data_IF_401895485769
#
_entry.id   IF_401895485769
#
_cell.length_a   1.000
_cell.length_b   1.000
_cell.length_c   1.000
_cell.angle_alpha   90.00
_cell.angle_beta   90.00
_cell.angle_gamma   90.00
#
_symmetry.space_group_name_H-M   'P 1'
#
loop_
_entity.id
_entity.type
_entity.pdbx_description
1 polymer ?
#
# COMPACT_ATOMS: atom_id res chain seq x y z
N UNK A 1 1.20 23.33 -10.53
CA UNK A 1 2.03 22.18 -9.53
C UNK A 1 3.52 21.74 -9.65
N UNK A 2 3.68 21.53 -8.06
CA UNK A 2 5.17 21.50 -8.43
C UNK A 2 5.74 20.18 -9.30
N UNK A 3 6.02 20.02 -9.74
CA UNK A 3 6.34 18.81 -10.90
C UNK A 3 8.02 18.60 -10.35
N UNK A 4 7.75 17.11 -9.98
CA UNK A 4 9.12 16.81 -9.55
C UNK A 4 10.37 16.22 -9.81
N UNK A 5 11.30 16.51 -9.83
CA UNK A 5 12.43 16.33 -11.08
C UNK A 5 13.07 14.86 -11.23
N UNK A 6 13.63 14.36 -12.07
CA UNK A 6 13.49 13.43 -11.65
C UNK A 6 15.03 13.22 -12.31
N UNK A 7 16.39 12.34 -11.83
CA UNK A 7 16.11 11.45 -10.85
C UNK A 7 15.67 12.05 -9.57
N UNK A 8 14.76 11.27 -8.42
CA UNK A 8 14.40 11.89 -7.25
C UNK A 8 15.27 10.55 -6.24
N UNK A 9 15.85 11.78 -5.14
CA UNK A 9 16.38 10.84 -4.03
C UNK A 9 16.25 11.91 -2.72
N UNK A 10 16.05 11.29 -1.57
CA UNK A 10 15.71 12.01 -0.45
C UNK A 10 17.08 12.08 -0.18
N UNK A 11 17.56 13.25 0.13
CA UNK A 11 18.50 13.22 1.50
C UNK A 11 19.36 12.14 2.21
N UNK A 12 20.55 11.95 2.29
CA UNK A 12 20.87 11.04 3.06
C UNK A 12 20.73 10.88 5.22
N UNK A 13 20.61 12.47 5.21
CA UNK A 13 19.98 12.71 6.53
C UNK A 13 18.49 11.92 6.82
N UNK A 14 18.04 11.91 6.34
CA UNK A 14 16.54 11.27 6.10
C UNK A 14 16.05 10.10 5.78
N UNK A 15 17.14 9.38 5.78
CA UNK A 15 16.72 8.27 4.74
C UNK A 15 16.65 7.32 6.37
N UNK A 16 16.04 5.65 6.18
CA UNK A 16 16.28 5.42 7.44
C UNK A 16 17.70 3.95 7.47
N UNK A 17 17.88 3.54 6.18
CA UNK A 17 19.53 3.54 5.81
C UNK A 17 19.96 4.22 4.95
N UNK A 18 21.22 4.10 3.91
CA UNK A 18 21.64 4.52 2.91
C UNK A 18 21.10 3.68 1.75
N UNK A 19 20.65 4.38 1.09
CA UNK A 19 20.45 3.64 -0.24
C UNK A 19 20.94 2.46 -0.64
N UNK A 20 20.29 1.18 -1.23
CA UNK A 20 20.91 0.14 -1.83
C UNK A 20 21.82 0.85 -3.14
N UNK A 21 22.96 0.29 -3.64
CA UNK A 21 23.29 0.42 -4.91
C UNK A 21 23.11 -0.77 -5.91
N UNK A 22 22.56 -0.29 -7.08
CA UNK A 22 22.05 -1.06 -8.16
C UNK A 22 22.21 -2.63 -8.48
N UNK A 23 24.13 -2.46 -7.75
CA UNK A 23 24.51 -3.85 -7.74
C UNK A 23 23.99 -4.60 -6.56
N UNK A 24 23.65 -4.52 -5.35
CA UNK A 24 23.30 -4.94 -4.55
C UNK A 24 21.65 -5.53 -4.49
N UNK A 25 20.81 -4.54 -5.14
CA UNK A 25 19.51 -4.87 -6.10
C UNK A 25 19.63 -5.85 -7.15
N UNK A 26 20.24 -6.23 -8.05
CA UNK A 26 20.25 -7.35 -8.51
C UNK A 26 20.64 -8.21 -8.14
N UNK A 27 21.89 -7.97 -7.19
CA UNK A 27 21.89 -9.80 -6.32
C UNK A 27 21.26 -10.01 -5.42
N UNK A 28 20.03 -9.38 -5.37
CA UNK A 28 19.47 -9.43 -3.56
C UNK A 28 18.47 -10.13 -3.94
N UNK A 29 18.15 -11.21 -2.72
CA UNK A 29 16.88 -12.27 -3.05
C UNK A 29 15.53 -11.78 -3.45
N UNK A 30 14.75 -11.87 -4.73
CA UNK A 30 13.98 -11.88 -5.36
C UNK A 30 12.44 -12.20 -4.41
N UNK A 31 11.67 -11.16 -4.55
CA UNK A 31 10.52 -11.33 -3.74
C UNK A 31 9.43 -12.06 -4.65
N UNK A 32 9.37 -11.17 -5.99
CA UNK A 32 8.52 -11.43 -6.96
C UNK A 32 9.53 -11.00 -8.86
N UNK A 33 9.58 -11.72 -9.87
CA UNK A 33 9.96 -11.76 -10.75
C UNK A 33 9.07 -12.20 -11.89
N UNK A 34 8.17 -11.28 -12.63
CA UNK A 34 7.44 -11.76 -13.65
C UNK A 34 7.80 -11.81 -15.09
N UNK A 35 9.01 -11.19 -15.17
CA UNK A 35 10.12 -11.04 -16.41
C UNK A 35 9.88 -9.31 -17.19
N UNK A 36 9.03 -8.92 -16.61
CA UNK A 36 8.59 -7.57 -17.04
C UNK A 36 8.84 -5.77 -15.75
N UNK A 37 8.60 -6.68 -14.16
CA UNK A 37 9.25 -6.02 -13.25
C UNK A 37 9.88 -7.24 -12.18
N UNK A 38 10.23 -6.79 -11.10
CA UNK A 38 11.34 -7.69 -10.53
C UNK A 38 11.23 -6.79 -8.83
N UNK A 39 10.72 -7.38 -7.93
CA UNK A 39 10.45 -6.75 -6.44
C UNK A 39 11.80 -7.56 -5.38
N UNK A 40 12.34 -6.36 -4.83
CA UNK A 40 13.35 -6.94 -4.23
C UNK A 40 13.43 -6.20 -2.72
N UNK A 41 13.90 -6.63 -1.46
CA UNK A 41 13.88 -6.11 -0.18
C UNK A 41 15.28 -6.31 0.09
N UNK A 42 15.82 -4.77 0.74
CA UNK A 42 16.71 -4.70 0.95
C UNK A 42 16.76 -3.97 2.41
N UNK A 43 17.31 -4.56 3.67
CA UNK A 43 16.99 -3.51 4.76
C UNK A 43 15.69 -3.17 4.88
N UNK A 44 15.05 -1.89 5.34
CA UNK A 44 14.37 -1.05 5.43
C UNK A 44 13.39 -0.87 4.02
N UNK A 45 13.99 -1.39 2.83
CA UNK A 45 13.98 -0.60 1.22
C UNK A 45 13.13 -1.72 1.03
N UNK A 46 11.95 -1.41 0.03
CA UNK A 46 11.20 -2.11 -0.92
C UNK A 46 11.58 -1.35 -2.23
N UNK A 47 11.95 -2.48 -2.90
CA UNK A 47 12.41 -1.44 -4.61
C UNK A 47 12.21 -2.41 -5.93
N UNK A 48 11.30 -1.88 -6.50
CA UNK A 48 10.54 -2.35 -8.04
C UNK A 48 11.08 -1.69 -8.73
N UNK A 49 11.69 -2.65 -10.06
CA UNK A 49 12.22 -2.18 -10.98
C UNK A 49 12.28 -3.55 -12.22
N UNK A 50 12.53 -2.73 -13.13
CA UNK A 50 12.09 -3.74 -14.45
C UNK A 50 12.31 -2.54 -15.83
N UNK A 51 12.24 -3.13 -17.10
CA UNK A 51 12.40 -2.10 -18.36
C UNK A 51 10.66 -1.59 -18.21
N UNK A 52 9.70 -2.47 -17.62
CA UNK A 52 8.28 -2.37 -17.80
C UNK A 52 8.01 -1.63 -16.65
N UNK A 53 8.79 -0.97 -15.93
CA UNK A 53 8.17 -0.31 -14.45
C UNK A 53 7.74 1.54 -15.32
N UNK A 54 6.70 1.70 -14.31
CA UNK A 54 6.47 2.95 -15.03
C UNK A 54 7.10 3.84 -13.23
N UNK A 55 7.24 4.90 -13.68
CA UNK A 55 7.89 5.74 -12.83
C UNK A 55 6.85 6.61 -11.75
N UNK A 56 5.88 7.08 -12.79
CA UNK A 56 4.29 7.65 -12.74
C UNK A 56 4.16 6.61 -10.59
N UNK A 57 4.28 5.52 -10.43
CA UNK A 57 3.78 4.71 -9.57
C UNK A 57 4.27 5.51 -8.63
N UNK A 58 5.70 6.16 -8.48
CA UNK A 58 6.61 6.67 -7.39
C UNK A 58 5.88 7.87 -7.35
N UNK A 59 5.74 8.60 -8.22
CA UNK A 59 5.09 10.00 -8.44
C UNK A 59 4.03 10.15 -8.16
N UNK A 60 3.01 9.38 -8.48
CA UNK A 60 1.85 9.22 -7.66
C UNK A 60 1.94 9.44 -5.99
N UNK A 61 2.47 8.31 -5.57
CA UNK A 61 2.91 8.37 -4.18
C UNK A 61 3.21 9.54 -3.22
N UNK A 62 4.55 10.33 -4.26
CA UNK A 62 4.76 11.66 -3.91
C UNK A 62 4.10 12.88 -3.61
N UNK A 63 3.19 12.77 -4.94
CA UNK A 63 1.85 13.61 -5.18
C UNK A 63 0.87 13.04 -3.62
N UNK A 64 0.11 11.70 -3.46
CA UNK A 64 -0.89 11.53 -2.47
C UNK A 64 -0.29 12.05 -1.11
N UNK A 65 1.21 12.11 -0.59
CA UNK A 65 1.73 12.08 0.73
C UNK A 65 1.73 13.17 0.42
N UNK A 66 2.17 14.26 -0.12
CA UNK A 66 2.08 15.91 -0.35
C UNK A 66 0.92 16.64 -0.14
N UNK A 67 -0.60 15.89 -1.05
CA UNK A 67 -1.18 16.73 -1.17
C UNK A 67 -2.36 16.82 0.06
N UNK A 68 -2.50 15.21 0.96
CA UNK A 68 -2.95 15.06 2.02
C UNK A 68 -1.92 15.18 3.34
N UNK A 69 -1.00 16.05 2.82
CA UNK A 69 -0.08 16.17 4.12
C UNK A 69 0.46 14.88 5.34
N UNK A 70 0.35 13.64 4.44
CA UNK A 70 0.58 12.53 5.32
C UNK A 70 -0.84 12.50 5.82
N UNK A 71 -1.72 12.56 5.85
CA UNK A 71 -2.90 12.00 6.25
C UNK A 71 -3.08 10.56 5.60
N UNK A 72 -3.10 10.43 4.37
CA UNK A 72 -3.31 9.23 3.75
C UNK A 72 -2.03 8.29 3.46
N UNK A 73 -1.91 7.45 4.31
CA UNK A 73 -0.66 6.83 4.41
C UNK A 73 -0.55 6.15 2.81
N UNK A 74 1.26 6.19 2.76
CA UNK A 74 1.51 5.45 1.16
C UNK A 74 2.91 5.07 1.90
N UNK A 75 3.05 4.19 1.25
CA UNK A 75 5.00 3.90 1.00
C UNK A 75 5.83 5.53 1.20
N UNK A 76 6.51 5.55 1.70
CA UNK A 76 7.37 6.93 1.43
C UNK A 76 8.35 5.86 0.21
N UNK A 77 8.41 6.86 -0.26
CA UNK A 77 9.10 7.23 -1.49
C UNK A 77 10.63 7.62 -1.07
N UNK A 78 11.49 6.88 -1.53
CA UNK A 78 12.83 7.54 -0.92
C UNK A 78 14.09 7.88 -2.60
N UNK A 79 13.89 7.33 -3.33
CA UNK A 79 14.44 7.27 -4.66
C UNK A 79 12.94 6.99 -5.82
N UNK A 80 13.53 7.67 -7.01
CA UNK A 80 12.87 7.20 -8.39
C UNK A 80 13.59 7.88 -9.44
N UNK A 81 14.34 6.58 -10.00
CA UNK A 81 15.68 6.93 -11.12
C UNK A 81 15.67 5.79 -12.24
N UNK A 82 15.96 5.79 -13.39
CA UNK A 82 15.94 4.75 -14.29
C UNK A 82 17.92 5.09 -14.48
N UNK A 83 18.25 3.52 -14.42
CA UNK A 83 19.50 3.36 -15.02
C UNK A 83 19.85 2.74 -16.58
N UNK A 84 20.69 3.06 -17.87
CA UNK A 84 20.67 2.01 -18.75
C UNK A 84 20.97 0.96 -18.33
N UNK A 85 20.78 -0.10 -18.79
CA UNK A 85 21.33 -1.05 -19.05
C UNK A 85 20.73 -2.14 -19.95
N UNK A 86 21.79 -3.32 -19.58
CA UNK A 86 21.31 -4.21 -21.43
C UNK A 86 20.46 -5.39 -21.42
N UNK A 87 19.49 -5.14 -22.11
CA UNK A 87 18.46 -6.76 -21.58
C UNK A 87 19.35 -7.66 -21.93
N UNK A 88 19.50 -8.61 -20.68
CA UNK A 88 20.08 -9.91 -21.15
C UNK A 88 19.26 -10.99 -22.06
N UNK A 89 18.23 -10.87 -22.45
CA UNK A 89 17.53 -11.86 -23.60
C UNK A 89 18.22 -11.09 -24.90
N UNK A 90 18.01 -10.25 -25.23
CA UNK A 90 18.08 -9.13 -26.40
C UNK A 90 19.52 -8.23 -26.85
N UNK A 91 20.43 -8.59 -25.69
CA UNK A 91 21.50 -7.74 -25.56
C UNK A 91 21.62 -6.26 -25.94
N UNK A 92 20.05 -5.58 -26.18
CA UNK A 92 19.45 -4.12 -26.43
C UNK A 92 20.13 -3.18 -25.16
N UNK A 93 20.39 -1.76 -25.36
CA UNK A 93 20.06 -1.54 -24.37
C UNK A 93 18.58 -0.73 -24.14
N UNK A 94 18.54 -0.88 -22.66
CA UNK A 94 16.86 -0.87 -22.31
C UNK A 94 17.12 0.06 -21.03
N UNK A 95 16.22 1.02 -21.02
CA UNK A 95 16.53 1.87 -19.74
C UNK A 95 16.00 0.64 -18.54
N UNK A 96 16.31 0.47 -17.41
CA UNK A 96 15.41 -0.14 -16.23
C UNK A 96 15.38 0.77 -15.63
N UNK A 97 13.96 1.06 -14.88
CA UNK A 97 13.26 2.18 -14.00
C UNK A 97 13.36 1.22 -12.43
N UNK A 98 13.75 2.43 -11.62
CA UNK A 98 13.83 1.95 -10.28
C UNK A 98 12.98 2.99 -9.35
N UNK A 99 11.92 2.27 -8.50
CA UNK A 99 11.14 2.93 -7.51
C UNK A 99 11.67 1.91 -5.97
N UNK A 100 12.18 3.12 -5.12
CA UNK A 100 12.82 3.05 -3.93
C UNK A 100 11.83 2.95 -3.13
N UNK A 101 11.20 2.25 -2.27
CA UNK A 101 10.32 2.64 -1.14
C UNK A 101 10.57 2.17 0.22
N UNK A 102 9.72 2.81 0.75
CA UNK A 102 9.32 1.83 2.91
C UNK A 102 8.99 0.52 2.12
N UNK A 103 9.87 -0.07 3.05
CA UNK A 103 9.14 -1.87 2.86
C UNK A 103 8.49 -1.46 4.27
N UNK A 104 6.84 -2.02 3.86
CA UNK A 104 5.83 -2.53 4.73
C UNK A 104 5.96 -3.50 4.96
N UNK A 105 5.93 -3.86 5.94
CA UNK A 105 5.79 -5.06 7.10
C UNK A 105 4.92 -6.37 6.93
N UNK A 106 3.54 -5.26 6.40
CA UNK A 106 2.03 -5.84 6.73
C UNK A 106 1.30 -5.91 4.84
N UNK A 107 1.31 -6.88 4.20
CA UNK A 107 1.22 -7.17 3.35
C UNK A 107 1.62 -6.48 1.41
N UNK A 108 1.43 -6.94 0.54
CA UNK A 108 0.16 -7.58 0.40
C UNK A 108 0.33 -9.44 0.82
N UNK A 109 -0.64 -10.40 1.04
CA UNK A 109 -0.17 -11.46 1.50
C UNK A 109 -0.82 -13.24 0.59
N UNK A 110 -0.64 -14.07 0.13
CA UNK A 110 -1.19 -14.70 -0.40
C UNK A 110 -2.25 -15.70 0.63
N UNK A 111 -1.72 -15.86 1.36
CA UNK A 111 -2.96 -16.37 2.90
C UNK A 111 -2.89 -16.26 3.93
N UNK A 112 -3.86 -16.37 4.65
CA UNK A 112 -4.18 -15.66 6.04
C UNK A 112 -3.21 -16.70 7.11
N UNK A 113 -2.46 -17.24 7.05
CA UNK A 113 -0.97 -17.77 7.69
C UNK A 113 -0.26 -16.55 7.82
N UNK A 114 0.38 -16.33 6.18
CA UNK A 114 1.31 -15.31 6.06
C UNK A 114 0.84 -13.81 6.94
N UNK A 115 -0.21 -13.78 6.63
CA UNK A 115 -1.29 -12.39 7.79
C UNK A 115 -1.46 -12.43 9.24
N UNK A 116 -1.03 -14.08 9.38
CA UNK A 116 -1.08 -14.37 10.74
C UNK A 116 0.21 -13.81 11.39
N UNK A 117 1.16 -14.51 10.90
CA UNK A 117 2.88 -14.40 10.88
C UNK A 117 2.86 -12.99 11.09
N UNK A 118 2.75 -12.09 10.10
CA UNK A 118 2.86 -11.04 10.24
C UNK A 118 2.31 -9.96 11.34
N UNK A 119 1.56 -10.03 11.36
CA UNK A 119 0.89 -9.50 13.20
C UNK A 119 1.74 -10.03 14.36
N UNK A 120 1.76 -11.60 14.31
CA UNK A 120 2.51 -12.11 15.51
C UNK A 120 3.83 -11.43 15.48
N UNK A 121 4.80 -10.90 14.26
CA UNK A 121 5.78 -10.24 14.11
C UNK A 121 6.12 -8.83 14.57
N UNK A 122 4.79 -8.37 14.32
CA UNK A 122 4.35 -6.63 14.87
C UNK A 122 4.58 -6.69 16.10
N UNK A 123 3.53 -7.76 16.63
CA UNK A 123 3.08 -7.82 18.31
C UNK A 123 4.34 -8.04 19.13
N UNK A 124 5.34 -8.92 18.48
CA UNK A 124 7.10 -8.79 19.11
C UNK A 124 7.85 -7.91 19.06
N UNK A 125 7.56 -7.30 17.84
CA UNK A 125 8.61 -5.65 17.81
C UNK A 125 7.69 -4.80 19.12
N UNK A 126 6.54 -4.76 19.01
CA UNK A 126 5.97 -3.85 19.80
C UNK A 126 5.58 -3.91 20.88
N UNK A 127 6.52 -4.94 21.65
CA UNK A 127 6.62 -5.51 22.88
C UNK A 127 5.83 -6.27 23.96
N UNK A 128 4.66 -6.44 23.03
CA UNK A 128 3.09 -6.91 23.49
C UNK A 128 3.77 -8.15 24.30
N UNK A 129 2.97 -8.83 25.57
CA UNK A 129 3.47 -9.77 26.23
C UNK A 129 3.57 -11.08 25.57
N UNK A 130 4.22 -11.53 25.65
CA UNK A 130 5.06 -13.16 24.70
C UNK A 130 4.60 -14.27 25.14
N UNK A 131 3.79 -14.12 26.42
CA UNK A 131 3.14 -15.32 27.13
C UNK A 131 1.84 -15.09 25.52
N UNK A 132 1.35 -14.01 25.59
CA UNK A 132 0.11 -14.00 24.59
C UNK A 132 0.37 -14.25 23.15
N UNK A 133 1.83 -13.91 22.80
CA UNK A 133 2.17 -14.41 21.38
C UNK A 133 2.20 -15.36 21.14
N UNK A 134 2.46 -16.20 22.08
CA UNK A 134 2.72 -17.62 22.00
C UNK A 134 1.55 -18.53 22.11
N UNK A 135 0.45 -17.96 22.56
CA UNK A 135 -1.04 -18.09 22.64
C UNK A 135 -0.98 -18.25 21.28
N UNK A 136 -1.36 -17.08 20.88
CA UNK A 136 -1.62 -16.76 19.43
C UNK A 136 -0.99 -17.40 18.54
N UNK A 137 0.51 -18.02 18.56
CA UNK A 137 1.06 -18.47 17.52
C UNK A 137 0.36 -19.98 17.46
N UNK A 138 -0.46 -20.81 18.32
CA UNK A 138 -0.74 -22.15 18.16
C UNK A 138 -2.48 -21.86 18.35
N UNK A 139 -3.10 -20.75 18.61
CA UNK A 139 -4.36 -20.70 17.74
C UNK A 139 -4.51 -20.21 16.84
N UNK A 140 -3.92 -18.96 16.03
CA UNK A 140 -4.07 -18.73 15.22
C UNK A 140 -4.40 -19.31 13.55
N UNK A 141 -3.36 -20.42 13.65
CA UNK A 141 -3.92 -21.21 12.39
C UNK A 141 -4.88 -22.35 12.66
N UNK A 142 -5.37 -22.39 13.78
CA UNK A 142 -6.15 -23.41 13.46
C UNK A 142 -7.98 -22.85 13.88
N UNK A 143 -7.81 -21.12 14.24
CA UNK A 143 -9.21 -20.56 14.49
C UNK A 143 -9.34 -19.36 12.90
N UNK A 144 -8.34 -19.04 12.54
CA UNK A 144 -7.82 -17.47 11.71
C UNK A 144 -7.30 -18.53 10.41
N UNK A 145 -7.83 -19.63 9.48
CA UNK A 145 -7.66 -20.17 8.07
C UNK A 145 -8.45 -20.69 7.36
N UNK A 146 -8.09 -19.81 6.19
CA UNK A 146 -8.78 -20.05 5.06
C UNK A 146 -9.36 -19.24 4.49
N UNK A 147 -9.06 -17.79 4.75
CA UNK A 147 -10.06 -16.52 4.52
C UNK A 147 -8.92 -15.91 3.63
N UNK A 148 -9.25 -15.50 3.11
CA UNK A 148 -8.42 -14.54 1.70
C UNK A 148 -7.94 -13.03 2.05
N UNK A 149 -6.97 -12.90 2.14
CA UNK A 149 -6.05 -11.66 2.55
C UNK A 149 -7.14 -10.02 1.38
N UNK A 150 -7.63 -9.46 1.45
CA UNK A 150 -7.96 -8.48 0.49
C UNK A 150 -7.59 -7.29 1.34
N UNK A 151 -7.38 -6.21 0.37
CA UNK A 151 -7.03 -4.57 0.59
C UNK A 151 -8.28 -4.02 1.60
N UNK A 152 -7.83 -4.08 3.13
CA UNK A 152 -9.30 -2.90 3.98
C UNK A 152 -8.96 -1.87 4.03
N UNK A 153 -10.07 -1.01 4.60
CA UNK A 153 -9.74 0.04 5.10
C UNK A 153 -9.20 0.32 6.57
N UNK A 154 -9.56 -0.39 7.32
CA UNK A 154 -9.14 -1.28 8.57
C UNK A 154 -9.65 0.21 9.59
N UNK A 155 -10.54 1.14 9.46
CA UNK A 155 -11.41 2.12 9.66
C UNK A 155 -12.85 2.46 9.34
N UNK A 156 -13.63 1.27 8.59
CA UNK A 156 -14.53 2.49 7.59
C UNK A 156 -15.70 2.33 8.68
N UNK A 157 -15.96 4.09 9.05
CA UNK A 157 -16.98 4.15 10.16
C UNK A 157 -17.30 5.44 9.01
N UNK A 158 -18.27 5.91 9.32
CA UNK A 158 -19.12 6.95 8.66
C UNK A 158 -18.79 8.76 8.82
N UNK A 159 -17.60 8.93 9.89
CA UNK A 159 -16.79 9.64 10.11
C UNK A 159 -15.67 10.30 8.77
N UNK A 160 -15.64 8.73 8.29
CA UNK A 160 -14.37 8.46 7.25
C UNK A 160 -15.02 8.55 5.71
N UNK A 161 -16.43 8.81 5.33
CA UNK A 161 -17.34 8.79 4.18
C UNK A 161 -17.52 10.04 4.01
N UNK A 162 -17.22 10.69 3.04
CA UNK A 162 -17.93 12.12 2.46
C UNK A 162 -18.87 11.71 1.07
N UNK A 163 -20.14 12.41 1.46
CA UNK A 163 -20.99 12.06 0.34
C UNK A 163 -21.55 13.59 0.20
N UNK A 164 -21.37 13.67 -1.23
CA UNK A 164 -21.51 14.91 -2.25
C UNK A 164 -22.71 14.86 -2.90
N UNK A 165 -23.99 15.24 -2.78
CA UNK A 165 -25.04 15.39 -3.44
C UNK A 165 -24.84 16.19 -5.35
N UNK A 166 -25.21 15.68 -6.11
CA UNK A 166 -24.66 16.27 -7.26
C UNK A 166 -26.26 16.22 -8.03
N UNK A 167 -26.37 17.54 -7.99
CA UNK A 167 -28.21 17.56 -8.59
C UNK A 167 -28.37 17.11 -10.11
N UNK A 168 -29.24 16.90 -10.59
CA UNK A 168 -29.09 16.13 -11.31
C UNK A 168 -29.62 17.23 -12.21
N UNK A 169 -29.33 17.79 -13.74
CA UNK A 169 -29.37 18.82 -14.70
C UNK A 169 -31.05 18.69 -15.10
N UNK A 170 -31.77 18.25 -15.34
CA UNK A 170 -33.26 17.57 -15.18
C UNK A 170 -33.89 18.43 -14.12
N UNK A 171 -33.48 18.62 -13.02
CA UNK A 171 -33.68 18.58 -11.43
C UNK A 171 -34.34 20.32 -11.23
N UNK A 172 -34.31 21.37 -12.56
CA UNK A 172 -33.97 22.63 -12.24
C UNK A 172 -36.16 23.06 -12.92
N UNK A 173 -36.25 22.10 -13.31
CA UNK A 173 -37.74 22.57 -14.22
C UNK A 173 -38.75 21.95 -14.11
N UNK A 174 -39.23 20.80 -13.50
CA UNK A 174 -40.66 19.90 -13.61
C UNK A 174 -40.32 19.37 -12.31
N UNK A 175 -41.32 19.84 -11.58
CA UNK A 175 -42.39 19.65 -9.95
C UNK A 175 -43.17 18.68 -10.40
N UNK A 176 -42.95 17.14 -11.32
CA UNK A 176 -43.93 16.07 -11.20
C UNK A 176 -43.20 14.66 -11.89
N UNK A 177 -42.52 14.00 -11.26
CA UNK A 177 -42.58 12.70 -10.85
C UNK A 177 -41.43 12.19 -9.52
N UNK A 178 -42.07 11.16 -8.86
CA UNK A 178 -41.60 10.61 -7.69
C UNK A 178 -40.23 10.01 -8.55
N UNK A 179 -39.18 10.34 -8.74
CA UNK A 179 -37.71 9.70 -9.14
C UNK A 179 -36.76 11.25 -8.75
N UNK A 180 -35.97 11.37 -7.75
CA UNK A 180 -35.25 11.96 -7.25
C UNK A 180 -33.74 11.04 -7.62
N UNK A 181 -33.53 11.16 -9.04
CA UNK A 181 -32.34 11.44 -9.66
C UNK A 181 -31.43 12.14 -9.45
N UNK A 182 -30.66 12.18 -8.18
CA UNK A 182 -30.26 12.82 -7.36
C UNK A 182 -28.75 11.69 -7.64
N UNK A 183 -27.31 12.38 -8.38
CA UNK A 183 -26.33 11.36 -8.20
C UNK A 183 -25.70 11.92 -7.03
N UNK A 184 -24.90 10.87 -6.58
CA UNK A 184 -23.76 11.03 -5.36
C UNK A 184 -22.14 10.42 -5.49
N UNK A 185 -21.17 11.54 -5.45
CA UNK A 185 -20.02 11.65 -5.15
C UNK A 185 -19.40 10.78 -3.94
N UNK A 186 -19.21 9.70 -3.37
CA UNK A 186 -18.54 9.20 -2.18
C UNK A 186 -17.39 9.25 -2.08
N UNK A 187 -16.67 9.96 -1.34
CA UNK A 187 -15.20 9.52 -1.10
C UNK A 187 -14.84 9.36 0.42
N UNK A 188 -14.05 8.33 0.23
CA UNK A 188 -13.63 7.33 1.41
C UNK A 188 -12.06 8.33 1.75
N UNK A 189 -12.12 8.59 3.06
CA UNK A 189 -11.33 9.15 3.80
C UNK A 189 -9.91 8.82 5.05
N UNK A 190 -8.88 9.33 4.91
CA UNK A 190 -8.82 8.47 6.47
C UNK A 190 -8.11 6.81 6.53
N UNK A 191 -6.84 6.47 5.70
CA UNK A 191 -6.42 5.31 5.21
C UNK A 191 -5.75 5.13 5.87
N UNK A 192 -5.15 5.36 7.56
CA UNK A 192 -4.09 5.50 8.61
C UNK A 192 -4.09 3.83 8.76
N UNK A 193 -4.95 2.91 8.65
CA UNK A 193 -5.31 1.86 9.15
C UNK A 193 -5.45 1.20 8.20
N UNK A 194 -5.36 1.00 6.92
CA UNK A 194 -4.98 0.68 5.75
C UNK A 194 -4.27 -0.76 5.91
N UNK A 195 -4.73 -2.07 4.75
CA UNK A 195 -3.75 -2.99 4.55
C UNK A 195 -3.99 -4.15 4.07
N UNK A 196 -3.69 -5.25 4.38
CA UNK A 196 -4.01 -6.70 3.77
C UNK A 196 -4.75 -7.47 4.79
N UNK A 197 -5.53 -7.45 5.08
CA UNK A 197 -6.56 -8.41 6.32
C UNK A 197 -7.06 -9.12 5.60
N UNK A 198 -7.62 -10.36 6.16
CA UNK A 198 -8.70 -10.80 6.20
C UNK A 198 -9.90 -10.52 5.49
N UNK A 199 -11.11 -11.31 4.87
CA UNK A 199 -12.29 -10.73 3.86
C UNK A 199 -13.24 -10.11 5.39
N UNK A 200 -13.07 -10.82 6.47
CA UNK A 200 -13.93 -10.44 7.78
C UNK A 200 -13.85 -9.40 8.14
N UNK A 201 -12.61 -8.34 8.07
CA UNK A 201 -12.03 -7.33 9.08
C UNK A 201 -12.67 -6.18 8.97
N UNK A 202 -13.12 -5.93 8.07
CA UNK A 202 -14.31 -4.72 8.31
C UNK A 202 -15.19 -4.71 9.52
N UNK A 203 -16.12 -6.10 8.83
CA UNK A 203 -17.39 -6.58 10.05
C UNK A 203 -17.01 -6.73 11.21
N UNK A 204 -15.59 -7.65 11.47
CA UNK A 204 -15.19 -7.13 12.61
C UNK A 204 -14.79 -6.23 13.84
N UNK A 205 -14.61 -5.18 12.81
CA UNK A 205 -14.35 -3.89 13.51
C UNK A 205 -15.50 -3.07 13.82
N UNK A 206 -16.04 -2.85 12.41
CA UNK A 206 -17.60 -2.66 13.05
C UNK A 206 -18.56 -3.58 13.99
N UNK A 207 -18.37 -4.73 14.45
CA UNK A 207 -18.88 -5.29 15.84
C UNK A 207 -18.33 -4.96 16.99
N UNK A 208 -16.90 -4.74 16.83
CA UNK A 208 -15.97 -4.26 18.06
C UNK A 208 -16.50 -2.49 17.99
N UNK A 209 -16.56 -1.91 17.12
CA UNK A 209 -17.64 -0.42 17.60
C UNK A 209 -18.59 0.13 17.68
N UNK A 210 -19.52 -1.38 17.57
CA UNK A 210 -21.01 -1.34 17.78
C UNK A 210 -21.15 -1.99 19.56
N UNK A 211 -20.07 -2.03 20.31
CA UNK A 211 -20.54 -1.95 21.48
C UNK A 211 -21.22 -1.36 22.33
N UNK A 212 -22.35 -2.18 23.13
CA UNK A 212 -23.12 -0.86 24.85
C UNK A 212 -22.41 -0.04 25.28
#
# INVERSE_FOLDING_TARGET
MATITLPYFVPSNELPQPLPSTEEIHNAKKYNEDGAHTLVRIGPHMIKYGSNVNLIEGENMLFVNRETKSTVPVPRVYAIYATLGRCRRTNVEVDTNYITMEYIEDGPFDTEDEFNEAMRRKAMFNGYMGERVEFYRHAFPAVFKGHKPVFTHGDFQRENIMVKRIPSPASAEVQDSKANDDTFEVVIIDWENSGWYPEYWESALALVSCGP
#
